data_IF_098310884447
#
_entry.id   IF_098310884447
#
_cell.length_a   1.000
_cell.length_b   1.000
_cell.length_c   1.000
_cell.angle_alpha   90.00
_cell.angle_beta   90.00
_cell.angle_gamma   90.00
#
_symmetry.space_group_name_H-M   'P 1'
#
loop_
_entity.id
_entity.type
_entity.pdbx_description
1 polymer ?
#
# COMPACT_ATOMS: atom_id res chain seq x y z
N UNK A 1 1.74 -38.95 -7.43
CA UNK A 1 2.61 -39.12 -5.59
C UNK A 1 2.07 -38.19 -5.27
N UNK A 2 1.14 -37.24 -4.21
CA UNK A 2 0.63 -36.35 -3.70
C UNK A 2 1.44 -35.87 -2.68
N UNK A 3 2.33 -35.29 -2.71
CA UNK A 3 3.27 -34.63 -1.43
C UNK A 3 2.30 -33.92 -0.91
N UNK A 4 1.64 -33.67 -0.06
CA UNK A 4 0.94 -32.91 1.23
C UNK A 4 1.86 -32.44 2.01
N UNK A 5 2.11 -30.87 1.67
CA UNK A 5 3.26 -30.00 3.28
C UNK A 5 2.34 -30.20 3.89
N UNK A 6 2.81 -31.00 4.83
CA UNK A 6 2.78 -30.63 6.68
C UNK A 6 3.21 -29.35 6.89
N UNK A 7 2.34 -28.76 7.33
CA UNK A 7 3.05 -27.32 8.31
C UNK A 7 3.45 -28.09 9.59
N UNK A 8 4.55 -27.91 10.33
CA UNK A 8 4.41 -27.58 11.54
C UNK A 8 4.91 -26.42 12.18
N UNK A 9 5.45 -25.99 13.46
CA UNK A 9 4.76 -25.33 13.93
C UNK A 9 6.09 -23.45 14.21
N UNK A 10 5.43 -23.00 14.30
CA UNK A 10 6.36 -21.55 14.87
C UNK A 10 6.90 -21.74 16.20
N UNK A 11 8.05 -21.28 16.40
CA UNK A 11 8.94 -21.38 17.52
C UNK A 11 8.93 -19.57 17.46
N UNK A 12 7.74 -19.35 18.50
CA UNK A 12 7.98 -17.74 18.74
C UNK A 12 8.83 -17.18 19.95
N UNK A 13 9.64 -16.37 19.95
CA UNK A 13 10.51 -15.56 20.76
C UNK A 13 9.75 -14.81 21.58
N UNK A 14 10.21 -15.17 23.05
CA UNK A 14 9.26 -14.08 23.80
C UNK A 14 9.98 -13.04 24.21
N UNK A 15 9.43 -11.47 23.52
CA UNK A 15 9.99 -10.37 24.45
C UNK A 15 8.87 -10.16 26.10
N UNK A 16 9.07 -10.11 26.74
CA UNK A 16 8.14 -9.68 28.18
C UNK A 16 8.99 -8.50 28.38
N UNK A 17 8.77 -7.37 28.68
CA UNK A 17 8.77 -5.94 29.92
C UNK A 17 7.63 -5.89 29.93
N UNK A 18 6.86 -5.75 31.29
CA UNK A 18 5.85 -5.20 31.80
C UNK A 18 5.66 -3.86 32.56
N UNK A 19 4.94 -3.04 31.78
CA UNK A 19 4.18 -1.69 32.97
C UNK A 19 2.49 -1.86 32.65
N UNK A 20 1.97 -1.59 33.83
CA UNK A 20 0.56 -1.77 34.77
C UNK A 20 0.16 -0.05 34.52
N UNK A 21 -1.22 -0.25 34.11
CA UNK A 21 -1.48 0.97 34.29
C UNK A 21 -2.22 1.74 35.80
N UNK A 22 -1.94 2.70 36.33
CA UNK A 22 -2.33 2.87 37.69
C UNK A 22 -3.73 3.64 37.61
N UNK A 23 -5.04 2.89 38.10
CA UNK A 23 -5.96 3.37 38.24
C UNK A 23 -6.58 4.06 39.16
N UNK A 24 -6.97 5.00 38.97
CA UNK A 24 -7.61 6.40 40.75
C UNK A 24 -9.41 6.40 39.94
N UNK A 25 -9.90 5.80 41.22
CA UNK A 25 -11.14 6.41 41.20
C UNK A 25 -12.09 6.77 42.01
N UNK A 26 -12.88 7.93 42.32
CA UNK A 26 -13.76 8.12 43.90
C UNK A 26 -14.52 9.40 42.90
N UNK A 27 -15.91 8.86 42.64
CA UNK A 27 -16.99 8.88 43.73
C UNK A 27 -17.28 10.56 44.36
N UNK A 28 -18.33 11.11 43.89
CA UNK A 28 -19.30 11.71 44.54
C UNK A 28 -20.28 10.38 45.24
N UNK A 29 -20.88 10.96 46.10
CA UNK A 29 -21.95 11.79 45.84
C UNK A 29 -22.90 12.56 46.78
N UNK A 30 -23.78 13.24 46.58
CA UNK A 30 -25.29 13.42 47.58
C UNK A 30 -24.96 14.67 48.60
N UNK A 31 -26.10 15.64 48.75
CA UNK A 31 -27.27 15.39 49.82
C UNK A 31 -28.24 16.77 49.28
N UNK A 32 -29.35 16.27 49.38
CA UNK A 32 -30.58 17.10 49.89
C UNK A 32 -31.18 18.68 48.90
N UNK A 33 -32.01 18.83 48.49
CA UNK A 33 -33.97 18.69 48.79
C UNK A 33 -33.80 20.30 49.28
N UNK A 34 -35.24 20.81 48.72
CA UNK A 34 -36.28 21.43 49.02
C UNK A 34 -36.83 22.19 47.84
N UNK A 35 -38.04 22.57 47.57
CA UNK A 35 -39.41 21.91 47.48
C UNK A 35 -40.64 23.14 47.13
N UNK A 36 -41.45 22.49 46.30
CA UNK A 36 -42.74 23.56 46.36
C UNK A 36 -42.49 24.70 45.48
N UNK A 37 -43.78 24.99 44.76
CA UNK A 37 -45.15 24.86 44.32
C UNK A 37 -45.67 25.97 43.17
N UNK A 38 -46.54 25.20 42.83
CA UNK A 38 -47.21 25.99 41.17
C UNK A 38 -47.55 27.25 41.39
N UNK A 39 -47.90 28.05 40.38
CA UNK A 39 -49.16 28.85 39.93
C UNK A 39 -48.89 29.56 38.68
N UNK A 40 -49.78 29.41 38.02
CA UNK A 40 -50.15 29.57 36.45
C UNK A 40 -50.27 31.35 35.82
N UNK A 41 -50.73 31.68 34.61
CA UNK A 41 -51.22 32.31 33.92
C UNK A 41 -50.42 33.33 33.32
N UNK A 42 -49.69 33.57 31.98
CA UNK A 42 -50.30 34.31 30.82
C UNK A 42 -49.74 34.50 29.57
N UNK A 43 -50.23 34.37 28.78
CA UNK A 43 -49.62 34.60 27.60
C UNK A 43 -49.37 35.85 27.08
N UNK A 44 -48.32 35.89 26.24
CA UNK A 44 -47.59 36.85 26.17
C UNK A 44 -46.60 36.63 24.64
N UNK A 45 -46.91 36.64 23.37
CA UNK A 45 -46.65 36.37 21.89
C UNK A 45 -45.97 37.98 22.28
N UNK A 46 -44.63 37.92 22.36
CA UNK A 46 -43.53 38.88 22.01
C UNK A 46 -43.07 38.25 20.18
N UNK A 47 -43.63 39.50 19.20
CA UNK A 47 -42.63 38.99 18.07
C UNK A 47 -41.08 38.89 18.05
N UNK A 48 -40.46 38.51 17.24
CA UNK A 48 -38.96 37.32 17.13
C UNK A 48 -38.04 38.65 17.14
N UNK A 49 -36.62 38.25 17.50
CA UNK A 49 -35.68 38.45 16.90
C UNK A 49 -34.95 37.14 16.47
N UNK A 50 -35.06 37.73 14.87
CA UNK A 50 -34.62 36.04 13.59
C UNK A 50 -33.14 35.94 14.67
N UNK A 51 -33.38 34.30 14.79
CA UNK A 51 -32.59 33.71 15.08
C UNK A 51 -31.91 33.45 13.58
N UNK A 52 -30.45 33.58 13.47
CA UNK A 52 -29.69 33.43 12.59
C UNK A 52 -29.63 31.62 11.96
N UNK A 53 -30.74 31.63 11.11
CA UNK A 53 -30.73 29.83 10.89
C UNK A 53 -30.34 29.79 9.62
N UNK A 54 -29.16 31.03 9.01
CA UNK A 54 -28.58 30.82 7.40
C UNK A 54 -26.82 31.04 7.42
N UNK A 55 -26.50 30.65 8.28
CA UNK A 55 -24.98 30.66 8.16
C UNK A 55 -24.03 29.41 8.17
N UNK A 56 -24.87 28.26 9.47
CA UNK A 56 -24.14 27.25 9.34
C UNK A 56 -24.32 26.06 7.67
N UNK A 57 -25.70 25.91 7.58
CA UNK A 57 -25.96 25.41 6.22
C UNK A 57 -25.28 26.20 4.81
N UNK A 58 -25.16 27.26 5.13
CA UNK A 58 -24.25 27.86 3.56
C UNK A 58 -22.87 28.04 3.98
N UNK A 59 -22.30 28.01 5.01
CA UNK A 59 -20.64 27.39 5.77
C UNK A 59 -20.60 25.55 5.06
N UNK A 60 -21.49 25.02 5.34
CA UNK A 60 -21.55 23.53 4.93
C UNK A 60 -21.78 23.43 3.30
N UNK A 61 -22.51 24.20 2.34
CA UNK A 61 -22.61 24.06 1.08
C UNK A 61 -20.98 24.51 0.28
N UNK A 62 -20.62 25.52 1.29
CA UNK A 62 -19.34 26.11 0.31
C UNK A 62 -18.61 25.05 0.63
N UNK A 63 -18.36 24.40 1.86
CA UNK A 63 -17.22 23.58 1.77
C UNK A 63 -17.41 22.06 0.89
N UNK A 64 -18.72 21.57 0.89
CA UNK A 64 -18.98 20.61 -0.48
C UNK A 64 -18.58 21.55 -1.87
N UNK A 65 -19.16 22.18 -2.10
CA UNK A 65 -18.75 22.84 -3.50
C UNK A 65 -17.22 23.18 -3.48
N UNK A 66 -16.30 23.58 -2.50
CA UNK A 66 -15.04 23.31 -2.76
C UNK A 66 -14.13 22.11 -3.07
N UNK A 67 -14.25 21.18 -2.09
CA UNK A 67 -14.40 19.80 -2.48
C UNK A 67 -14.78 19.30 -4.11
N UNK A 68 -15.84 19.37 -4.36
CA UNK A 68 -16.18 19.29 -5.78
C UNK A 68 -15.63 20.35 -6.71
N UNK A 69 -15.09 21.41 -6.48
CA UNK A 69 -14.23 21.97 -7.34
C UNK A 69 -13.12 21.05 -8.01
N UNK A 70 -12.58 20.55 -6.21
CA UNK A 70 -11.22 19.78 -6.46
C UNK A 70 -11.39 18.11 -6.93
N UNK A 71 -12.51 18.09 -7.72
CA UNK A 71 -13.11 16.56 -7.73
C UNK A 71 -12.84 15.28 -6.89
N UNK A 72 -13.12 15.88 -5.76
CA UNK A 72 -13.57 14.73 -4.65
C UNK A 72 -15.07 14.62 -4.82
N UNK A 73 -15.77 13.53 -4.83
CA UNK A 73 -17.13 13.16 -4.21
C UNK A 73 -17.37 13.00 -2.62
N UNK A 74 -17.81 14.43 -2.36
CA UNK A 74 -19.28 14.60 -1.45
C UNK A 74 -19.73 13.78 -0.98
N UNK A 75 -20.27 13.08 -1.15
CA UNK A 75 -21.05 11.95 -0.67
C UNK A 75 -19.80 10.79 0.05
N UNK A 76 -19.19 10.47 -0.85
CA UNK A 76 -18.20 9.60 -0.39
C UNK A 76 -17.36 9.97 0.77
N UNK A 77 -16.67 11.46 0.92
CA UNK A 77 -16.19 12.33 2.05
C UNK A 77 -16.87 12.07 2.87
N UNK A 78 -18.57 12.48 3.58
CA UNK A 78 -18.95 12.42 4.11
C UNK A 78 -19.16 11.22 4.91
N UNK A 79 -18.86 9.90 3.49
CA UNK A 79 -19.42 8.64 4.23
C UNK A 79 -18.18 7.93 5.36
N UNK A 80 -17.32 7.99 4.18
CA UNK A 80 -15.71 7.55 4.41
C UNK A 80 -14.94 8.89 5.52
N UNK A 81 -15.50 9.60 5.99
CA UNK A 81 -15.11 10.63 6.80
C UNK A 81 -15.91 11.45 7.47
N UNK A 82 -16.46 11.12 8.89
CA UNK A 82 -18.01 12.04 9.34
C UNK A 82 -17.60 12.72 10.00
N UNK A 83 -16.51 12.75 10.44
CA UNK A 83 -15.68 14.48 11.14
C UNK A 83 -15.79 15.39 9.80
N UNK A 84 -15.42 14.89 8.88
CA UNK A 84 -15.91 15.84 7.67
C UNK A 84 -16.71 16.79 7.33
N UNK A 85 -18.31 16.47 8.24
CA UNK A 85 -19.09 17.42 8.55
C UNK A 85 -19.22 18.78 9.40
N UNK A 86 -18.09 18.14 10.67
CA UNK A 86 -18.01 19.65 11.37
C UNK A 86 -16.58 20.04 11.26
N UNK A 87 -15.70 19.80 10.39
CA UNK A 87 -14.75 20.21 10.45
C UNK A 87 -14.91 21.30 9.53
N UNK A 88 -13.96 23.04 9.88
CA UNK A 88 -14.06 24.09 8.83
C UNK A 88 -13.42 23.69 7.11
N UNK A 89 -13.36 24.71 6.52
CA UNK A 89 -13.16 24.71 5.36
C UNK A 89 -11.89 25.09 5.41
N UNK A 90 -10.99 25.67 5.97
CA UNK A 90 -9.78 26.22 6.38
C UNK A 90 -9.19 24.81 6.89
N UNK A 91 -9.65 23.94 7.03
CA UNK A 91 -8.65 22.58 7.46
C UNK A 91 -8.71 22.35 6.02
N UNK A 92 -9.38 21.55 5.08
CA UNK A 92 -9.39 21.37 3.82
C UNK A 92 -8.24 22.22 2.93
N UNK A 93 -8.55 23.52 3.09
CA UNK A 93 -7.61 24.62 2.74
C UNK A 93 -5.68 24.32 2.89
N UNK A 94 -6.22 24.16 3.98
CA UNK A 94 -4.68 23.70 4.65
C UNK A 94 -4.44 22.80 4.65
N UNK A 95 -4.56 21.33 4.51
CA UNK A 95 -4.38 20.01 3.55
C UNK A 95 -3.77 20.28 2.24
N UNK A 96 -4.56 21.29 1.63
CA UNK A 96 -4.18 21.68 0.04
C UNK A 96 -3.02 22.36 -0.09
N UNK A 97 -3.21 23.52 0.47
CA UNK A 97 -1.92 24.32 0.09
C UNK A 97 -1.06 23.54 0.95
N UNK A 98 -0.91 22.55 2.21
CA UNK A 98 0.47 21.70 2.30
C UNK A 98 1.03 20.92 1.17
N UNK A 99 -0.36 20.00 0.84
CA UNK A 99 0.23 19.16 -0.52
C UNK A 99 0.33 19.89 -2.10
N UNK A 100 0.19 21.18 -2.13
CA UNK A 100 0.73 21.93 -3.36
C UNK A 100 2.24 22.68 -3.05
N UNK A 101 2.68 22.65 -1.65
CA UNK A 101 3.72 22.83 -1.39
C UNK A 101 4.59 21.89 -1.30
N UNK A 102 3.94 21.09 -1.53
CA UNK A 102 5.40 19.51 -1.80
C UNK A 102 5.46 19.06 -3.39
N UNK A 103 4.40 20.20 -3.93
CA UNK A 103 4.63 19.71 -5.44
C UNK A 103 3.53 19.18 -5.95
N UNK A 104 2.74 18.63 -5.25
CA UNK A 104 1.27 17.59 -5.76
C UNK A 104 0.58 19.15 -6.09
N UNK A 105 0.71 18.47 -7.73
CA UNK A 105 -0.47 19.14 -8.55
C UNK A 105 -2.00 19.19 -8.23
N UNK A 106 -3.02 19.97 -8.44
CA UNK A 106 -4.25 20.10 -8.45
C UNK A 106 -5.25 19.09 -8.66
N UNK A 107 -4.53 18.71 -10.01
CA UNK A 107 -5.12 17.23 -10.88
C UNK A 107 -4.99 15.98 -9.71
N UNK A 108 -3.64 15.67 -9.23
CA UNK A 108 -3.23 14.71 -8.52
C UNK A 108 -3.90 14.76 -7.10
N UNK A 109 -4.03 15.89 -6.39
CA UNK A 109 -4.45 16.31 -5.15
C UNK A 109 -6.09 16.16 -5.21
N UNK A 110 -6.47 16.04 -6.01
CA UNK A 110 -7.99 15.61 -6.06
C UNK A 110 -8.28 13.91 -5.95
N UNK A 111 -7.92 13.35 -6.48
CA UNK A 111 -7.71 12.06 -6.86
C UNK A 111 -6.78 11.40 -5.09
N UNK A 112 -6.41 12.11 -4.38
CA UNK A 112 -5.58 12.16 -3.21
C UNK A 112 -6.71 11.61 -2.53
N UNK A 113 -7.48 13.18 -2.43
CA UNK A 113 -8.46 13.16 -1.46
C UNK A 113 -9.63 12.07 -1.67
N UNK A 114 -10.26 12.46 -2.85
CA UNK A 114 -11.09 11.37 -3.40
C UNK A 114 -10.81 9.86 -3.07
N UNK A 115 -9.72 9.10 -3.17
CA UNK A 115 -9.14 7.83 -2.26
C UNK A 115 -8.72 7.82 -0.70
N UNK A 116 -8.37 9.17 -0.27
CA UNK A 116 -8.44 9.30 0.85
C UNK A 116 -9.21 10.01 1.86
N UNK A 117 -9.96 9.94 2.10
CA UNK A 117 -11.41 11.28 2.83
C UNK A 117 -10.99 11.84 4.09
N UNK A 118 -10.12 11.16 4.72
CA UNK A 118 -9.90 10.88 6.01
C UNK A 118 -8.16 12.38 5.97
N UNK A 119 -8.01 12.62 4.85
CA UNK A 119 -7.17 13.62 4.34
C UNK A 119 -7.63 15.18 4.71
N UNK A 120 -8.66 15.11 4.20
CA UNK A 120 -9.96 16.11 4.47
C UNK A 120 -9.80 17.10 6.21
N UNK A 121 -10.08 16.32 6.74
CA UNK A 121 -9.55 16.78 8.24
C UNK A 121 -7.90 17.10 9.27
N UNK A 122 -7.72 16.11 8.04
CA UNK A 122 -5.92 16.17 8.93
C UNK A 122 -5.11 17.64 9.47
N UNK A 123 -4.62 17.60 10.20
CA UNK A 123 -3.79 18.77 10.33
C UNK A 123 -2.48 18.48 9.69
N UNK A 124 -2.38 19.34 9.02
CA UNK A 124 -0.80 19.64 8.37
C UNK A 124 0.29 19.01 9.13
N UNK A 125 1.01 20.09 10.05
CA UNK A 125 1.46 20.19 11.39
C UNK A 125 1.77 18.56 12.15
N UNK A 126 0.44 18.39 12.21
CA UNK A 126 0.93 16.60 13.34
C UNK A 126 0.23 15.80 12.37
N UNK A 127 -0.03 15.72 11.07
CA UNK A 127 -0.25 14.35 10.62
C UNK A 127 0.03 14.22 9.14
N UNK A 128 0.64 15.75 8.42
CA UNK A 128 1.37 15.68 7.14
C UNK A 128 2.51 15.97 6.97
N UNK A 129 3.54 17.26 7.87
CA UNK A 129 4.50 17.49 7.51
C UNK A 129 5.40 16.16 8.59
N UNK A 130 5.21 15.43 9.09
CA UNK A 130 5.88 14.45 10.06
C UNK A 130 6.15 13.37 8.70
N UNK A 131 5.13 13.20 7.86
CA UNK A 131 5.41 12.36 6.90
C UNK A 131 6.46 12.79 5.83
N UNK A 132 6.46 13.59 5.25
CA UNK A 132 7.32 14.51 4.78
C UNK A 132 8.65 14.57 5.18
N UNK A 133 8.40 14.71 6.20
CA UNK A 133 10.09 15.03 7.14
C UNK A 133 10.51 13.71 7.20
N UNK A 134 9.75 12.99 7.67
CA UNK A 134 10.52 11.31 7.43
C UNK A 134 10.91 10.66 6.18
N UNK A 135 10.17 10.71 5.15
CA UNK A 135 10.75 10.61 3.90
C UNK A 135 11.94 11.40 3.31
N UNK A 136 12.00 13.13 3.57
CA UNK A 136 13.15 13.25 3.29
C UNK A 136 14.03 13.58 4.21
N UNK A 137 14.12 13.36 5.25
CA UNK A 137 15.19 13.80 6.72
C UNK A 137 15.48 12.15 7.14
N UNK A 138 14.67 11.22 7.01
CA UNK A 138 15.04 9.72 7.60
C UNK A 138 15.31 8.99 6.05
N UNK A 139 14.73 8.96 5.02
CA UNK A 139 14.88 7.91 4.33
C UNK A 139 15.64 8.58 3.11
N UNK A 140 15.66 9.77 2.96
CA UNK A 140 16.54 10.77 1.96
C UNK A 140 16.12 10.61 0.44
N UNK A 141 14.55 10.39 0.76
CA UNK A 141 14.24 10.59 -1.22
C UNK A 141 14.41 12.34 -1.44
N UNK A 142 14.89 12.53 -2.78
CA UNK A 142 15.39 13.95 -3.03
C UNK A 142 13.63 14.57 -2.91
N UNK A 143 13.86 15.88 -3.10
CA UNK A 143 12.31 16.84 -2.98
C UNK A 143 11.28 16.46 -3.87
N UNK A 144 12.39 16.58 -5.12
CA UNK A 144 11.16 16.24 -6.84
C UNK A 144 10.76 15.51 -6.66
N UNK A 145 11.03 14.11 -5.95
CA UNK A 145 10.52 12.64 -5.51
C UNK A 145 9.66 12.49 -5.00
N UNK A 146 9.56 12.90 -4.09
CA UNK A 146 8.65 13.04 -2.82
C UNK A 146 7.57 13.08 -3.07
N UNK A 147 7.02 13.93 -3.90
CA UNK A 147 5.48 14.09 -4.74
C UNK A 147 4.97 13.26 -5.40
N UNK A 148 6.29 11.92 -6.46
CA UNK A 148 6.10 10.76 -6.58
C UNK A 148 6.57 9.64 -6.28
N UNK A 149 6.45 9.96 -4.69
CA UNK A 149 5.90 9.16 -3.85
C UNK A 149 4.60 8.84 -3.34
N UNK A 150 4.29 10.03 -2.79
CA UNK A 150 2.77 10.21 -2.63
C UNK A 150 1.70 9.76 -3.57
N UNK A 151 2.11 10.75 -4.97
CA UNK A 151 0.63 10.19 -5.87
C UNK A 151 0.76 8.37 -5.96
N UNK A 152 2.53 7.75 -5.92
CA UNK A 152 2.34 6.47 -5.82
C UNK A 152 1.52 5.58 -4.93
N UNK A 153 1.45 5.90 -3.60
CA UNK A 153 1.12 5.57 -2.52
C UNK A 153 0.69 6.61 -1.57
N UNK A 154 -0.49 7.02 -1.56
CA UNK A 154 -0.89 7.96 -0.39
C UNK A 154 -1.06 7.79 0.44
N UNK A 155 -1.99 6.37 0.84
CA UNK A 155 -1.79 5.72 2.03
C UNK A 155 -0.52 6.24 2.90
N UNK A 156 0.65 6.29 2.56
CA UNK A 156 2.01 7.14 2.96
C UNK A 156 1.38 8.45 4.11
N UNK A 157 0.63 9.23 3.94
CA UNK A 157 -0.19 10.04 4.42
C UNK A 157 -0.77 9.98 5.62
N UNK A 158 -1.30 8.85 5.73
CA UNK A 158 -2.30 7.91 6.56
C UNK A 158 -1.64 7.06 7.64
N UNK A 159 -0.11 7.08 7.46
CA UNK A 159 0.30 5.79 8.36
C UNK A 159 1.27 6.95 9.77
N UNK A 160 1.42 6.40 10.53
CA UNK A 160 2.03 7.01 11.66
C UNK A 160 3.04 6.42 11.60
N UNK A 161 4.39 7.84 11.82
CA UNK A 161 5.73 7.77 10.91
C UNK A 161 6.35 6.79 12.45
N UNK A 162 6.07 6.80 13.60
CA UNK A 162 6.83 6.14 14.48
C UNK A 162 6.16 4.67 14.85
N UNK A 163 4.97 4.04 14.60
CA UNK A 163 4.60 2.72 14.61
C UNK A 163 4.65 1.88 13.20
N UNK A 164 4.47 3.00 12.26
CA UNK A 164 4.51 1.90 10.91
C UNK A 164 5.92 2.65 10.00
N UNK A 165 6.26 3.56 9.51
CA UNK A 165 6.74 4.08 8.88
C UNK A 165 8.27 3.70 8.75
N UNK A 166 8.77 4.38 10.42
CA UNK A 166 9.93 4.44 10.84
C UNK A 166 10.24 2.82 11.26
N UNK A 167 9.58 1.68 12.38
CA UNK A 167 10.02 0.47 12.22
C UNK A 167 9.84 -0.77 10.87
N UNK A 168 9.30 -0.05 9.29
CA UNK A 168 9.06 -0.87 8.57
C UNK A 168 10.57 -0.23 7.72
N UNK A 169 10.82 0.88 7.78
CA UNK A 169 12.27 1.33 7.15
C UNK A 169 13.05 0.95 7.71
N UNK A 170 13.49 0.83 8.92
CA UNK A 170 14.53 0.25 9.76
C UNK A 170 14.64 -1.37 9.27
N UNK A 171 13.13 -1.98 9.32
CA UNK A 171 13.69 -3.72 9.03
C UNK A 171 13.96 -3.64 7.68
N UNK A 172 13.44 -2.59 6.60
CA UNK A 172 14.20 -3.40 5.30
C UNK A 172 15.61 -2.25 5.20
N UNK A 173 16.20 -1.44 5.70
CA UNK A 173 17.77 -1.27 6.11
C UNK A 173 18.39 -1.81 6.47
N UNK A 174 18.21 -3.25 7.56
CA UNK A 174 18.40 -4.49 7.88
C UNK A 174 18.53 -5.77 7.00
N UNK A 175 17.59 -5.57 6.42
CA UNK A 175 17.05 -6.76 5.17
C UNK A 175 18.68 -6.40 4.21
N UNK A 176 19.06 -4.95 4.07
CA UNK A 176 20.12 -4.89 3.04
C UNK A 176 19.51 -3.84 1.79
N UNK A 177 18.01 -3.12 1.82
CA UNK A 177 17.84 -1.77 1.16
C UNK A 177 18.34 -0.47 1.83
N UNK A 178 19.97 -0.29 1.67
CA UNK A 178 21.07 0.62 1.82
C UNK A 178 21.83 0.79 0.80
N UNK A 179 22.30 2.43 0.81
CA UNK A 179 23.38 2.49 -0.40
C UNK A 179 22.53 2.51 -1.69
N UNK A 180 23.21 1.68 -3.19
CA UNK A 180 22.92 1.90 -4.10
C UNK A 180 21.47 1.19 -4.34
N UNK A 181 21.04 0.25 -3.10
CA UNK A 181 19.89 -0.32 -3.27
C UNK A 181 18.70 0.46 -2.17
N UNK A 182 19.00 1.37 -1.60
CA UNK A 182 18.13 2.33 -1.00
C UNK A 182 16.82 2.55 -1.06
N UNK A 183 16.13 2.48 -0.40
CA UNK A 183 14.60 2.87 -0.82
C UNK A 183 14.48 4.42 -1.33
N UNK A 184 13.90 4.16 -2.92
CA UNK A 184 13.22 5.30 -3.68
C UNK A 184 11.98 5.59 -3.69
N UNK A 185 11.55 6.44 -4.63
CA UNK A 185 10.35 6.87 -5.24
C UNK A 185 9.28 5.71 -5.52
N UNK A 186 10.13 4.47 -6.24
CA UNK A 186 9.58 3.28 -6.70
C UNK A 186 9.41 2.64 -5.78
N UNK A 187 9.74 2.47 -4.80
CA UNK A 187 9.54 1.44 -3.62
C UNK A 187 8.69 1.83 -2.18
N UNK A 188 8.52 3.41 -1.76
CA UNK A 188 7.99 3.75 -0.55
C UNK A 188 6.91 3.10 -0.35
N UNK A 189 6.14 2.53 -1.25
CA UNK A 189 4.52 1.73 -0.98
C UNK A 189 5.41 0.31 0.54
N UNK A 190 6.67 0.11 0.28
CA UNK A 190 7.07 -0.78 0.75
C UNK A 190 6.53 0.03 2.25
N UNK A 191 7.13 1.07 3.23
CA UNK A 191 7.01 1.71 4.00
C UNK A 191 5.34 1.52 4.73
N UNK A 192 4.46 1.33 3.89
CA UNK A 192 2.84 1.09 4.33
C UNK A 192 2.52 -0.44 5.03
N UNK A 193 3.83 -1.12 5.10
CA UNK A 193 3.59 -2.60 4.63
C UNK A 193 3.77 -2.87 6.41
N UNK A 194 2.76 -3.67 6.98
CA UNK A 194 3.03 -4.58 7.79
C UNK A 194 4.23 -5.43 8.02
N UNK A 195 5.32 -5.33 9.08
CA UNK A 195 6.49 -6.13 9.28
C UNK A 195 6.15 -7.58 9.77
N UNK A 196 5.74 -8.03 10.09
CA UNK A 196 4.88 -9.06 10.81
C UNK A 196 4.14 -9.66 10.04
N UNK A 197 3.07 -9.22 9.29
CA UNK A 197 1.26 -9.89 8.49
C UNK A 197 2.39 -9.73 7.12
N UNK A 198 3.08 -8.46 6.18
CA UNK A 198 3.40 -8.86 5.35
C UNK A 198 4.63 -9.00 4.48
N UNK A 199 5.58 -8.58 5.15
CA UNK A 199 6.76 -8.78 4.53
C UNK A 199 7.73 -9.90 5.28
N UNK A 200 7.31 -9.84 6.52
CA UNK A 200 8.15 -11.35 6.69
C UNK A 200 7.68 -12.69 6.62
N UNK A 201 6.24 -12.72 6.50
CA UNK A 201 5.70 -13.96 5.77
C UNK A 201 5.85 -14.23 4.39
N UNK A 202 6.57 -13.21 3.48
CA UNK A 202 7.01 -13.31 1.84
C UNK A 202 8.42 -13.58 1.99
N UNK A 203 9.20 -13.10 3.42
CA UNK A 203 10.63 -13.57 3.25
C UNK A 203 10.22 -15.66 3.75
N UNK A 204 9.82 -16.12 4.63
CA UNK A 204 9.34 -16.93 5.26
C UNK A 204 8.83 -17.86 4.05
N UNK A 205 7.83 -17.92 3.14
CA UNK A 205 7.36 -18.49 1.92
C UNK A 205 8.52 -18.40 0.79
N UNK A 206 9.40 -17.77 1.06
CA UNK A 206 10.60 -18.01 -0.35
C UNK A 206 11.78 -19.05 0.28
N UNK A 207 11.47 -18.73 1.72
CA UNK A 207 12.45 -19.59 2.45
C UNK A 207 12.00 -21.27 2.53
N UNK A 208 10.70 -21.29 2.63
CA UNK A 208 9.95 -22.24 2.62
C UNK A 208 9.85 -22.96 1.05
N UNK A 209 10.60 -22.73 0.32
CA UNK A 209 10.56 -23.48 -1.19
C UNK A 209 12.09 -23.91 -1.12
N UNK A 210 12.92 -23.56 -0.17
CA UNK A 210 14.22 -24.01 -0.29
C UNK A 210 15.24 -22.86 -0.61
N UNK A 211 14.91 -22.06 -1.06
CA UNK A 211 16.15 -20.68 -1.07
C UNK A 211 16.78 -20.88 1.03
N UNK A 212 18.43 -20.15 0.82
CA UNK A 212 18.66 -19.64 1.82
C UNK A 212 18.19 -18.54 2.05
N UNK A 213 18.11 -18.14 3.77
CA UNK A 213 17.95 -16.56 4.11
C UNK A 213 18.82 -15.73 3.31
N UNK A 214 19.93 -16.10 3.09
CA UNK A 214 20.98 -14.89 2.10
C UNK A 214 20.73 -14.60 0.78
N UNK A 215 20.12 -15.83 0.23
CA UNK A 215 19.35 -15.82 -0.81
C UNK A 215 18.03 -15.56 -1.35
N UNK A 216 17.24 -15.46 -0.41
CA UNK A 216 15.92 -14.58 -0.26
C UNK A 216 16.36 -13.13 -0.33
N UNK A 217 17.20 -12.62 0.71
CA UNK A 217 17.94 -11.35 0.63
C UNK A 217 18.21 -10.58 0.16
N UNK A 218 19.26 -11.40 -0.99
CA UNK A 218 19.69 -10.56 -2.24
C UNK A 218 18.43 -10.90 -3.56
N UNK A 219 17.73 -11.53 -3.44
CA UNK A 219 16.34 -11.84 -4.78
C UNK A 219 15.38 -10.15 -4.19
N UNK A 220 15.22 -10.38 -3.27
CA UNK A 220 13.95 -9.00 -2.91
C UNK A 220 14.62 -7.79 -2.67
N UNK A 221 16.31 -7.77 -2.28
CA UNK A 221 16.44 -6.25 -2.54
C UNK A 221 16.82 -6.00 -4.34
N UNK A 222 17.42 -7.30 -5.02
CA UNK A 222 17.62 -6.86 -6.39
C UNK A 222 16.34 -6.98 -7.31
N UNK A 223 14.86 -7.30 -6.71
CA UNK A 223 13.62 -7.30 -7.39
C UNK A 223 12.37 -6.72 -6.02
N UNK A 224 12.47 -5.85 -5.23
CA UNK A 224 11.67 -5.26 -4.77
C UNK A 224 10.06 -5.72 -4.50
N UNK A 225 9.53 -5.39 -6.03
CA UNK A 225 7.96 -5.71 -6.15
C UNK A 225 8.24 -7.37 -6.11
N UNK A 226 9.24 -7.91 -5.57
CA UNK A 226 8.29 -9.44 -4.53
C UNK A 226 7.85 -9.51 -2.98
N UNK A 227 8.16 -7.82 -2.55
CA UNK A 227 7.53 -7.59 -1.18
C UNK A 227 5.91 -7.16 -1.44
N UNK A 228 5.68 -7.01 -2.66
CA UNK A 228 4.42 -6.50 -3.22
C UNK A 228 3.41 -7.90 -3.26
N UNK A 229 4.26 -8.94 -3.72
CA UNK A 229 3.02 -9.61 -4.37
C UNK A 229 2.12 -10.44 -3.65
N UNK A 230 1.03 -11.03 -3.85
CA UNK A 230 0.29 -11.70 -2.75
C UNK A 230 1.01 -13.16 -2.59
N UNK A 231 1.15 -13.75 -1.77
CA UNK A 231 1.09 -15.48 -1.99
C UNK A 231 0.22 -16.03 -2.51
N UNK A 232 -0.89 -16.40 -2.42
CA UNK A 232 -1.75 -16.86 -3.15
C UNK A 232 -2.10 -16.85 -4.53
N UNK A 233 -2.58 -15.38 -4.49
CA UNK A 233 -2.38 -15.13 -5.84
C UNK A 233 -1.36 -15.11 -6.84
N UNK A 234 -0.33 -14.69 -6.54
CA UNK A 234 0.60 -14.67 -7.28
C UNK A 234 1.54 -15.69 -7.42
N UNK A 235 2.32 -15.92 -5.77
CA UNK A 235 3.57 -16.63 -5.98
C UNK A 235 3.13 -18.35 -6.12
N UNK A 236 2.45 -18.39 -5.29
CA UNK A 236 1.89 -20.31 -4.93
C UNK A 236 1.71 -20.45 -6.81
N UNK A 237 0.45 -19.75 -7.40
CA UNK A 237 0.27 -20.23 -8.89
C UNK A 237 1.22 -20.41 -9.83
N UNK A 238 2.15 -19.38 -9.44
CA UNK A 238 3.41 -19.50 -10.56
C UNK A 238 4.44 -20.44 -10.22
N UNK A 239 4.95 -20.29 -9.02
CA UNK A 239 5.58 -21.70 -8.44
C UNK A 239 5.22 -22.84 -9.02
N UNK A 240 4.16 -23.33 -8.34
CA UNK A 240 3.22 -24.35 -9.01
C UNK A 240 3.49 -25.02 -10.60
N UNK A 241 2.84 -23.70 -11.12
CA UNK A 241 3.48 -23.93 -12.66
C UNK A 241 4.87 -24.16 -13.36
N UNK A 242 5.35 -23.22 -12.36
CA UNK A 242 6.88 -23.52 -12.69
C UNK A 242 7.13 -25.26 -12.60
N UNK A 243 7.54 -25.55 -11.40
CA UNK A 243 8.27 -26.50 -11.17
C UNK A 243 7.14 -27.70 -11.69
N UNK A 244 6.12 -27.77 -11.49
CA UNK A 244 4.79 -28.71 -12.10
C UNK A 244 4.81 -28.88 -13.67
N UNK A 245 4.44 -27.91 -14.55
CA UNK A 245 4.48 -27.98 -15.69
C UNK A 245 5.49 -27.30 -16.64
N UNK A 246 6.23 -26.30 -16.21
CA UNK A 246 7.39 -26.28 -16.68
C UNK A 246 8.70 -27.02 -16.76
N UNK A 247 8.63 -27.82 -15.44
CA UNK A 247 9.98 -29.04 -15.16
C UNK A 247 10.81 -27.99 -14.34
N UNK A 248 11.18 -26.41 -14.17
CA UNK A 248 12.09 -25.75 -13.62
C UNK A 248 12.66 -25.65 -13.00
N UNK A 249 13.94 -25.38 -12.49
CA UNK A 249 14.98 -25.37 -11.52
C UNK A 249 15.07 -24.34 -10.62
N UNK A 250 14.60 -24.07 -9.78
CA UNK A 250 14.42 -23.20 -8.63
C UNK A 250 15.64 -22.00 -8.27
N UNK A 251 17.15 -22.78 -9.10
CA UNK A 251 18.03 -21.62 -8.81
C UNK A 251 17.90 -20.90 -10.13
N UNK A 252 17.10 -21.20 -11.12
CA UNK A 252 16.60 -20.44 -12.44
C UNK A 252 15.57 -19.10 -11.69
N UNK A 253 14.55 -19.46 -10.70
CA UNK A 253 13.81 -18.44 -10.22
C UNK A 253 14.37 -17.60 -9.07
N UNK A 254 15.73 -17.70 -8.46
CA UNK A 254 16.85 -17.06 -7.92
C UNK A 254 17.52 -16.25 -8.65
N UNK A 255 17.90 -16.40 -10.28
CA UNK A 255 18.74 -15.98 -11.20
C UNK A 255 17.80 -14.94 -11.50
N UNK A 256 16.50 -15.20 -11.91
CA UNK A 256 15.18 -14.52 -12.37
C UNK A 256 14.18 -14.24 -11.92
N UNK A 257 14.30 -13.69 -10.42
CA UNK A 257 12.77 -13.31 -9.98
C UNK A 257 11.59 -12.31 -9.87
N UNK A 258 12.54 -11.54 -11.05
CA UNK A 258 11.04 -10.41 -11.78
C UNK A 258 10.38 -11.60 -13.08
N UNK A 259 10.28 -13.22 -12.74
CA UNK A 259 9.45 -14.30 -13.12
C UNK A 259 7.97 -13.81 -12.65
N UNK A 260 7.96 -13.67 -11.42
CA UNK A 260 7.01 -13.13 -10.59
C UNK A 260 6.46 -11.92 -10.84
N UNK A 261 6.64 -10.92 -11.79
CA UNK A 261 5.81 -9.80 -12.14
C UNK A 261 5.70 -10.06 -13.53
N UNK A 262 5.60 -11.57 -14.38
CA UNK A 262 4.91 -11.27 -15.69
C UNK A 262 3.73 -11.65 -15.28
N UNK A 263 2.68 -11.82 -16.07
CA UNK A 263 1.58 -12.75 -16.09
C UNK A 263 1.32 -14.00 -16.09
N UNK A 264 0.61 -14.62 -15.40
CA UNK A 264 1.01 -16.11 -15.56
C UNK A 264 0.10 -16.59 -16.61
N UNK A 265 -1.28 -16.51 -17.08
CA UNK A 265 -2.20 -16.45 -18.17
C UNK A 265 -1.56 -15.78 -19.28
N UNK A 266 -1.61 -14.43 -19.07
CA UNK A 266 -1.60 -13.80 -20.39
C UNK A 266 0.26 -13.97 -20.88
N UNK A 267 0.98 -14.08 -20.39
CA UNK A 267 2.31 -14.22 -20.65
C UNK A 267 3.04 -15.70 -20.56
N UNK A 268 3.21 -16.30 -19.15
CA UNK A 268 4.19 -17.21 -18.75
C UNK A 268 3.58 -18.39 -20.13
N UNK A 269 2.53 -18.84 -19.67
CA UNK A 269 1.95 -20.21 -20.02
C UNK A 269 1.64 -20.12 -21.36
N UNK A 270 1.08 -19.19 -22.23
CA UNK A 270 0.99 -19.32 -23.30
C UNK A 270 2.60 -19.27 -24.58
N UNK A 271 3.30 -18.76 -23.41
CA UNK A 271 4.64 -18.92 -24.13
C UNK A 271 5.74 -20.19 -24.01
N UNK A 272 5.41 -20.46 -22.62
CA UNK A 272 6.04 -22.00 -22.35
C UNK A 272 5.18 -23.15 -23.21
N UNK A 273 4.09 -22.97 -23.44
CA UNK A 273 3.15 -23.89 -24.15
C UNK A 273 3.34 -24.12 -25.81
N UNK A 274 3.76 -23.14 -26.35
CA UNK A 274 3.95 -22.88 -28.02
C UNK A 274 5.55 -23.46 -28.09
N UNK A 275 6.12 -23.07 -26.88
CA UNK A 275 7.39 -23.63 -27.00
C UNK A 275 7.97 -25.43 -26.59
N UNK A 276 6.77 -25.32 -25.95
CA UNK A 276 6.99 -27.23 -25.44
C UNK A 276 6.42 -27.95 -27.21
N UNK A 277 5.02 -27.28 -27.65
CA UNK A 277 4.26 -27.63 -28.28
C UNK A 277 5.65 -28.01 -29.91
N UNK A 278 6.27 -27.78 -29.75
CA UNK A 278 7.33 -27.59 -31.07
C UNK A 278 9.15 -27.91 -30.74
N UNK A 279 8.83 -28.57 -29.30
CA UNK A 279 10.28 -29.39 -28.73
C UNK A 279 11.07 -28.38 -27.99
N UNK A 280 10.85 -27.22 -27.97
CA UNK A 280 11.64 -25.99 -27.46
C UNK A 280 11.62 -25.90 -26.07
N UNK A 281 12.59 -25.49 -25.68
CA UNK A 281 13.22 -24.80 -24.31
C UNK A 281 13.61 -23.51 -24.25
N UNK A 282 13.44 -22.11 -23.42
CA UNK A 282 14.28 -21.36 -23.39
C UNK A 282 14.17 -20.88 -21.48
N UNK A 283 15.25 -20.40 -21.26
CA UNK A 283 15.89 -19.55 -20.21
C UNK A 283 14.61 -18.66 -20.18
N UNK A 284 14.29 -18.54 -19.04
CA UNK A 284 13.13 -17.54 -18.28
C UNK A 284 13.73 -16.08 -18.86
N UNK A 285 14.50 -15.53 -18.65
CA UNK A 285 14.50 -14.21 -18.95
C UNK A 285 14.41 -13.81 -20.42
N UNK A 286 15.03 -15.42 -21.43
CA UNK A 286 15.02 -15.04 -22.95
C UNK A 286 13.57 -15.08 -23.54
N UNK A 287 12.85 -16.13 -22.46
CA UNK A 287 11.58 -16.48 -23.21
C UNK A 287 10.51 -15.27 -22.51
N UNK A 288 10.77 -14.45 -22.02
CA UNK A 288 10.05 -13.05 -21.02
C UNK A 288 9.88 -11.97 -20.98
N UNK A 289 11.28 -11.56 -21.34
CA UNK A 289 11.90 -10.05 -21.21
C UNK A 289 11.15 -9.21 -22.73
N UNK A 290 12.17 -10.21 -23.47
CA UNK A 290 11.09 -9.98 -24.65
C UNK A 290 9.90 -9.31 -25.13
N UNK A 291 9.62 -8.58 -25.85
CA UNK A 291 8.65 -8.23 -26.65
C UNK A 291 7.62 -9.45 -27.46
N UNK A 292 6.30 -9.21 -27.45
CA UNK A 292 5.60 -10.47 -28.50
C UNK A 292 6.01 -10.70 -29.54
N UNK A 293 6.21 -10.12 -30.34
CA UNK A 293 6.47 -9.80 -31.96
C UNK A 293 8.14 -10.61 -31.78
N UNK A 294 8.79 -9.91 -30.56
CA UNK A 294 10.31 -10.43 -30.73
C UNK A 294 10.42 -12.20 -30.42
N UNK A 295 9.74 -12.67 -29.40
CA UNK A 295 9.22 -13.82 -29.50
C UNK A 295 8.78 -14.69 -30.43
N UNK A 296 7.44 -14.43 -31.08
CA UNK A 296 7.05 -14.96 -32.31
C UNK A 296 8.30 -14.91 -33.38
N UNK A 297 9.41 -14.18 -33.34
CA UNK A 297 10.42 -14.14 -34.54
C UNK A 297 11.66 -14.49 -34.49
N UNK A 298 11.48 -15.48 -32.85
CA UNK A 298 12.82 -15.91 -32.44
C UNK A 298 11.87 -17.73 -32.34
N UNK A 299 11.05 -17.78 -32.17
CA UNK A 299 9.87 -18.98 -32.25
C UNK A 299 10.05 -19.70 -34.28
N UNK A 300 10.13 -18.36 -34.76
CA UNK A 300 10.11 -18.61 -36.33
C UNK A 300 11.38 -19.52 -36.66
N UNK A 301 12.51 -18.48 -36.29
CA UNK A 301 13.52 -18.87 -36.55
C UNK A 301 14.11 -20.23 -36.40
N UNK A 302 13.67 -20.56 -35.09
CA UNK A 302 14.32 -21.79 -33.93
C UNK A 302 13.31 -22.80 -35.01
N UNK A 303 11.72 -22.42 -35.39
CA UNK A 303 11.37 -23.66 -35.84
C UNK A 303 11.94 -24.34 -37.76
N UNK A 304 12.65 -22.94 -38.40
CA UNK A 304 13.25 -22.84 -39.68
C UNK A 304 14.49 -23.34 -39.52
N UNK A 305 15.31 -23.31 -38.43
CA UNK A 305 16.46 -24.23 -38.02
C UNK A 305 16.36 -25.45 -38.25
N UNK A 306 15.06 -25.99 -37.39
CA UNK A 306 14.60 -27.50 -36.94
C UNK A 306 13.98 -27.74 -38.41
N UNK A 307 13.73 -27.21 -39.84
CA UNK A 307 13.28 -27.72 -40.76
C UNK A 307 14.44 -28.00 -41.71
N UNK A 308 15.52 -27.16 -41.66
CA UNK A 308 16.73 -27.20 -42.59
C UNK A 308 17.92 -28.38 -41.95
N UNK A 309 17.73 -29.06 -41.13
CA UNK A 309 18.38 -29.77 -39.67
C UNK A 309 17.85 -31.12 -40.59
N UNK A 310 17.14 -30.91 -40.40
CA UNK A 310 15.97 -32.49 -41.12
C UNK A 310 15.75 -32.66 -42.60
N UNK A 311 16.09 -31.77 -43.41
CA UNK A 311 16.38 -31.71 -44.84
C UNK A 311 17.56 -32.46 -44.79
N UNK A 312 18.79 -32.26 -44.22
CA UNK A 312 20.55 -32.68 -43.82
C UNK A 312 20.29 -34.08 -43.74
N UNK A 313 19.46 -34.79 -43.20
CA UNK A 313 19.47 -35.93 -42.26
C UNK A 313 18.76 -37.26 -43.42
#
# INVERSE_FOLDING_TARGET
MIIRLQFFPQTLIPLHSTLSPVKNPNRSPNCTKQSQLLDGFRNSLSPHPNTPISDSGLRFRQKLLYIENLKVNSSKALHKNPNFRSAPLDTVKSVEKCLCSMGIQRSALGRILDMHPQLLTSDPYNDLYPVFDFLFNEVHIPFPDIQKSIIRCPRLLLCSVDDQLRPTFYFLKKLGFAGPHAITCQNTLLLVSSVEDTLVPKLEYLQNLGFSYKEVVKMVVRSPGLLTFSIEKNFQPKVEYFLDEMKGDLAELKRFPQYFSFSLEGKIKPRHRLLAEHGFSLPLPEMLKVSDGEFNLRLIEMRLQLADERYLE
#
